data_IF_446845436698
#
_entry.id   IF_446845436698
#
_cell.length_a   1.000
_cell.length_b   1.000
_cell.length_c   1.000
_cell.angle_alpha   90.00
_cell.angle_beta   90.00
_cell.angle_gamma   90.00
#
_symmetry.space_group_name_H-M   'P 1'
#
loop_
_entity.id
_entity.type
_entity.pdbx_description
1 polymer ?
#
# COMPACT_ATOMS: atom_id res chain seq x y z
N UNK A 1 8.71 13.72 8.66
CA UNK A 1 8.14 13.66 6.75
C UNK A 1 8.83 12.79 6.58
N UNK A 2 10.46 12.74 6.12
CA UNK A 2 11.16 12.04 5.40
C UNK A 2 11.16 10.28 5.56
N UNK A 3 11.08 10.00 7.16
CA UNK A 3 10.75 9.10 7.56
C UNK A 3 9.77 7.99 7.05
N UNK A 4 8.62 8.59 7.39
CA UNK A 4 7.51 8.70 7.07
C UNK A 4 7.33 8.32 5.03
N UNK A 5 7.95 9.31 4.30
CA UNK A 5 8.10 8.82 2.87
C UNK A 5 8.62 7.80 2.96
N UNK A 6 9.98 7.07 3.52
CA UNK A 6 10.53 5.83 3.27
C UNK A 6 9.69 4.96 3.37
N UNK A 7 9.40 4.82 5.10
CA UNK A 7 8.04 3.99 5.15
C UNK A 7 7.22 3.55 4.15
N UNK A 8 6.43 4.73 3.65
CA UNK A 8 5.77 4.21 2.54
C UNK A 8 6.38 3.53 1.32
N UNK A 9 7.80 3.69 0.88
CA UNK A 9 8.59 3.20 -0.15
C UNK A 9 8.71 1.84 0.19
N UNK A 10 8.90 1.35 0.91
CA UNK A 10 8.76 0.15 2.00
C UNK A 10 7.86 -0.98 1.58
N UNK A 11 6.82 -0.49 1.58
CA UNK A 11 5.69 -1.00 1.74
C UNK A 11 5.39 -0.83 0.13
N UNK A 12 5.38 0.19 -0.67
CA UNK A 12 5.46 0.21 -2.19
C UNK A 12 6.27 -1.02 -3.17
N UNK A 13 7.63 -1.28 -2.62
CA UNK A 13 8.48 -2.30 -2.94
C UNK A 13 8.46 -3.66 -2.45
N UNK A 14 7.66 -3.99 -1.06
CA UNK A 14 7.05 -4.99 -1.23
C UNK A 14 5.45 -5.30 -1.72
N UNK A 15 4.65 -4.56 -2.28
CA UNK A 15 3.04 -4.03 -2.90
C UNK A 15 3.97 -4.99 -4.84
N UNK A 16 5.04 -4.10 -5.00
CA UNK A 16 5.26 -4.34 -6.50
C UNK A 16 5.79 -6.04 -6.34
N UNK A 17 6.78 -6.03 -5.35
CA UNK A 17 7.18 -7.43 -5.28
C UNK A 17 6.36 -8.87 -5.07
N UNK A 18 5.12 -8.27 -4.89
CA UNK A 18 4.06 -9.05 -4.64
C UNK A 18 3.36 -9.68 -6.41
N UNK A 19 3.50 -8.55 -7.03
CA UNK A 19 3.59 -8.78 -8.62
C UNK A 19 4.28 -9.24 -9.54
N UNK A 20 5.77 -8.95 -9.06
CA UNK A 20 6.99 -9.71 -9.44
C UNK A 20 7.33 -8.53 -10.37
N UNK A 21 6.84 -7.59 -10.18
CA UNK A 21 7.25 -6.24 -11.02
C UNK A 21 8.67 -5.78 -10.83
N UNK A 22 9.43 -6.02 -9.53
CA UNK A 22 10.66 -5.42 -8.88
C UNK A 22 11.77 -6.01 -9.87
N UNK A 23 12.08 -7.46 -9.94
CA UNK A 23 12.64 -8.53 -10.70
C UNK A 23 12.19 -9.51 -11.83
N UNK A 24 11.87 -8.69 -13.05
CA UNK A 24 10.94 -9.99 -13.97
C UNK A 24 11.31 -11.18 -13.42
N UNK A 25 10.62 -12.19 -14.21
CA UNK A 25 10.89 -13.87 -13.83
C UNK A 25 11.85 -14.29 -13.04
N UNK A 26 12.03 -13.59 -11.55
CA UNK A 26 12.24 -14.26 -10.36
C UNK A 26 11.28 -13.89 -9.02
N UNK A 27 10.80 -15.09 -9.44
CA UNK A 27 9.93 -14.75 -7.62
C UNK A 27 10.67 -14.81 -6.25
N UNK A 28 11.48 -16.00 -6.29
CA UNK A 28 12.27 -16.06 -5.36
C UNK A 28 13.20 -14.96 -4.89
N UNK A 29 13.28 -13.72 -5.46
CA UNK A 29 13.79 -13.23 -5.71
C UNK A 29 12.87 -11.65 -4.61
N UNK A 30 11.96 -11.69 -5.73
CA UNK A 30 10.49 -10.53 -4.99
C UNK A 30 9.87 -11.20 -3.65
N UNK A 31 10.01 -12.49 -3.65
CA UNK A 31 9.67 -12.54 -2.33
C UNK A 31 10.65 -12.33 -1.02
N UNK A 32 11.83 -12.19 -1.63
CA UNK A 32 12.89 -12.38 -0.96
C UNK A 32 12.66 -10.25 -0.51
N UNK A 33 12.95 -9.88 -1.49
CA UNK A 33 13.08 -8.29 -1.21
C UNK A 33 11.88 -7.48 -0.43
N UNK A 34 10.74 -8.00 -0.69
CA UNK A 34 9.21 -7.78 -0.10
C UNK A 34 9.32 -8.26 1.31
N UNK A 35 9.63 -9.35 1.50
CA UNK A 35 9.30 -9.74 2.96
C UNK A 35 10.61 -9.18 3.69
N UNK A 36 11.81 -8.97 3.37
CA UNK A 36 12.63 -7.81 3.90
C UNK A 36 11.55 -6.48 3.72
N UNK A 37 11.12 -5.93 3.11
CA UNK A 37 10.92 -4.78 3.35
C UNK A 37 9.79 -4.56 4.08
N UNK A 38 8.79 -5.61 4.04
CA UNK A 38 7.52 -6.13 5.10
C UNK A 38 7.90 -6.10 6.53
N UNK A 39 8.97 -6.69 6.96
CA UNK A 39 9.58 -6.41 8.39
C UNK A 39 10.11 -5.39 8.62
N UNK A 40 10.88 -4.39 7.84
CA UNK A 40 11.25 -3.34 8.06
C UNK A 40 10.21 -2.08 8.31
N UNK A 41 8.88 -2.59 7.33
CA UNK A 41 8.31 -1.02 7.46
C UNK A 41 7.18 -1.79 8.78
N UNK A 42 6.87 -2.61 9.44
CA UNK A 42 5.97 -2.71 10.36
C UNK A 42 5.47 -4.44 10.91
N UNK A 43 7.17 -5.22 10.10
CA UNK A 43 7.13 -6.91 10.75
C UNK A 43 6.03 -7.38 9.98
N UNK A 44 5.27 -6.99 8.93
CA UNK A 44 4.16 -7.77 8.24
C UNK A 44 4.30 -9.37 7.80
N UNK A 45 3.69 -10.67 7.97
CA UNK A 45 4.03 -11.01 6.91
C UNK A 45 3.83 -11.32 5.44
N UNK A 46 4.91 -11.34 4.61
CA UNK A 46 4.86 -11.70 3.49
C UNK A 46 3.28 -12.25 3.12
N UNK A 47 3.22 -14.22 3.43
CA UNK A 47 2.39 -14.91 3.08
C UNK A 47 0.89 -14.54 3.39
N UNK A 48 0.55 -13.75 4.45
CA UNK A 48 -0.48 -13.13 4.74
C UNK A 48 -1.32 -12.10 3.81
N UNK A 49 0.22 -11.20 3.48
CA UNK A 49 -0.08 -9.83 2.81
C UNK A 49 -0.01 -10.08 1.06
N UNK A 50 0.54 -10.72 0.34
CA UNK A 50 0.11 -11.22 -1.32
C UNK A 50 -1.07 -12.21 -0.94
N UNK A 51 -1.60 -13.19 -0.04
CA UNK A 51 -3.29 -13.41 -0.21
C UNK A 51 -4.34 -12.62 -0.34
N UNK A 52 -3.90 -11.71 0.58
CA UNK A 52 -5.03 -10.65 0.45
C UNK A 52 -5.21 -9.77 -0.28
N UNK A 53 -3.95 -9.21 -0.73
CA UNK A 53 -3.53 -8.39 -1.52
C UNK A 53 -4.06 -9.01 -3.36
N UNK A 54 -3.77 -10.35 -3.43
CA UNK A 54 -4.24 -10.80 -4.76
C UNK A 54 -6.08 -10.81 -4.72
N UNK A 55 -6.28 -11.35 -3.62
CA UNK A 55 -7.76 -11.28 -3.38
C UNK A 55 -8.76 -9.69 -3.61
N UNK A 56 -7.68 -8.38 -3.31
CA UNK A 56 -8.23 -7.33 -3.42
C UNK A 56 -8.34 -7.05 -4.65
N UNK A 57 -7.42 -7.49 -5.68
CA UNK A 57 -6.79 -7.64 -7.26
C UNK A 57 -8.31 -8.19 -7.67
N UNK A 58 -8.74 -9.42 -7.63
CA UNK A 58 -9.53 -10.40 -7.97
C UNK A 58 -11.04 -9.28 -7.67
N UNK A 59 -11.39 -9.15 -6.37
CA UNK A 59 -12.56 -8.72 -5.73
C UNK A 59 -12.66 -7.12 -5.66
N UNK A 60 -11.96 -6.26 -6.63
CA UNK A 60 -11.71 -5.13 -5.70
C UNK A 60 -12.96 -4.43 -5.65
N UNK A 61 -13.69 -3.51 -4.67
CA UNK A 61 -14.70 -2.46 -4.13
C UNK A 61 -15.93 -3.34 -4.16
N UNK A 62 -15.61 -4.65 -4.06
CA UNK A 62 -16.60 -5.63 -3.30
C UNK A 62 -16.93 -6.17 -1.84
N UNK A 63 -17.87 -6.61 -1.34
CA UNK A 63 -17.78 -7.37 -0.24
C UNK A 63 -16.76 -8.32 0.16
N UNK A 64 -16.39 -9.09 -0.79
CA UNK A 64 -15.17 -10.06 -0.75
C UNK A 64 -13.64 -9.31 -1.26
N UNK A 65 -13.78 -7.94 -1.20
CA UNK A 65 -12.92 -7.49 -1.50
C UNK A 65 -12.33 -7.26 0.09
N UNK A 66 -11.23 -7.63 0.49
CA UNK A 66 -10.70 -7.37 1.87
C UNK A 66 -10.06 -6.14 2.45
N UNK A 67 -10.02 -5.12 1.51
CA UNK A 67 -9.48 -3.81 1.62
C UNK A 67 -10.73 -2.99 1.63
N UNK A 68 -11.97 -3.48 1.36
CA UNK A 68 -13.24 -3.24 1.00
C UNK A 68 -13.58 -2.51 2.09
N UNK A 69 -14.39 -1.44 2.89
CA UNK A 69 -15.80 -1.26 3.67
C UNK A 69 -16.71 -0.41 3.10
N UNK A 70 -18.03 -0.26 3.54
CA UNK A 70 -19.33 0.59 3.07
C UNK A 70 -18.91 1.24 4.17
N UNK A 71 -18.30 1.46 5.29
CA UNK A 71 -18.40 2.98 6.31
C UNK A 71 -17.58 4.18 6.29
N UNK A 72 -17.63 5.02 6.53
CA UNK A 72 -16.92 6.36 6.50
C UNK A 72 -15.10 6.09 6.28
N UNK A 73 -14.61 7.65 6.03
CA UNK A 73 -12.89 7.30 6.08
C UNK A 73 -12.63 6.73 7.61
N UNK A 74 -12.77 7.29 8.50
CA UNK A 74 -12.69 6.46 9.69
C UNK A 74 -12.61 4.77 10.02
N UNK A 75 -14.10 4.65 10.11
CA UNK A 75 -14.42 3.58 10.42
C UNK A 75 -13.86 1.92 9.33
N UNK A 76 -13.64 2.74 7.86
CA UNK A 76 -12.59 1.92 6.98
C UNK A 76 -11.30 1.64 7.16
N UNK A 77 -10.75 2.82 7.63
CA UNK A 77 -9.67 2.73 8.42
C UNK A 77 -9.48 2.17 9.01
N UNK A 78 -9.90 2.03 10.16
CA UNK A 78 -10.07 1.22 11.07
C UNK A 78 -10.00 -0.52 10.75
N UNK A 79 -11.13 -0.80 10.32
CA UNK A 79 -11.23 -2.32 9.41
C UNK A 79 -10.01 -2.29 8.56
N UNK A 80 -9.50 -1.84 7.47
CA UNK A 80 -8.25 -2.06 7.08
C UNK A 80 -7.32 -2.18 7.67
N UNK A 81 -6.57 -1.27 8.78
CA UNK A 81 -5.89 -1.80 9.97
C UNK A 81 -5.81 -3.52 10.76
N UNK A 82 -7.37 -3.97 10.91
CA UNK A 82 -7.35 -4.92 11.51
C UNK A 82 -7.78 -5.94 10.61
N UNK A 83 -7.50 -5.55 9.73
CA UNK A 83 -7.36 -6.89 8.41
C UNK A 83 -6.06 -7.10 8.24
N UNK A 84 -4.95 -6.38 8.69
CA UNK A 84 -3.61 -6.56 8.79
C UNK A 84 -2.41 -6.71 9.47
N UNK A 85 -3.24 -5.33 10.54
CA UNK A 85 -2.13 -5.83 11.95
C UNK A 85 -3.13 -6.61 12.97
N UNK A 86 -2.18 -7.85 13.22
CA UNK A 86 -2.65 -8.92 14.30
C UNK A 86 -1.89 -8.90 15.68
N UNK A 87 -2.03 -9.65 16.29
CA UNK A 87 -1.08 -10.45 17.65
C UNK A 87 0.17 -10.30 17.07
N UNK A 88 0.40 -11.34 15.67
CA UNK A 88 1.76 -11.18 15.56
C UNK A 88 2.72 -9.91 15.26
N UNK A 89 1.97 -9.02 14.41
CA UNK A 89 2.85 -8.11 14.20
C UNK A 89 2.70 -7.02 15.15
N UNK A 90 1.82 -6.69 16.25
CA UNK A 90 2.20 -6.51 17.38
C UNK A 90 3.51 -6.75 17.92
N UNK A 91 3.60 -8.03 18.26
CA UNK A 91 4.97 -8.67 19.11
C UNK A 91 6.39 -8.95 18.27
N UNK A 92 5.98 -8.59 16.92
CA UNK A 92 7.24 -8.36 15.92
C UNK A 92 7.59 -7.07 16.20
N UNK A 93 6.32 -6.24 16.05
CA UNK A 93 7.14 -4.82 16.53
C UNK A 93 7.50 -4.41 18.41
N UNK A 94 6.92 -5.08 19.12
CA UNK A 94 7.33 -4.77 20.42
C UNK A 94 8.22 -5.84 20.71
N UNK A 95 8.46 -6.76 20.09
CA UNK A 95 9.68 -7.47 20.23
C UNK A 95 10.87 -6.69 19.93
N UNK A 96 10.60 -6.31 18.95
CA UNK A 96 12.20 -5.42 17.93
C UNK A 96 12.48 -4.20 19.28
N UNK A 97 11.21 -3.07 19.23
CA UNK A 97 11.35 -2.61 20.61
C UNK A 97 12.54 -2.73 21.46
N UNK A 98 11.67 -3.63 22.56
CA UNK A 98 12.80 -4.07 23.62
C UNK A 98 13.92 -4.83 22.81
N UNK A 99 13.87 -5.40 22.15
CA UNK A 99 15.33 -5.65 21.58
C UNK A 99 16.53 -4.68 21.72
N UNK A 100 16.03 -3.68 20.63
CA UNK A 100 16.63 -2.29 20.78
C UNK A 100 16.86 -1.76 22.13
N UNK A 101 16.33 -1.49 22.57
CA UNK A 101 16.37 -0.99 24.21
C UNK A 101 17.64 -2.16 24.69
N UNK A 102 17.39 -3.16 25.04
CA UNK A 102 18.25 -4.02 25.55
C UNK A 102 19.85 -3.58 24.71
N UNK A 103 19.70 -3.66 23.78
CA UNK A 103 21.04 -3.37 23.42
C UNK A 103 21.46 -1.81 22.72
N UNK A 104 20.76 -1.22 22.81
CA UNK A 104 21.46 0.32 22.96
C UNK A 104 20.93 1.21 24.06
N UNK A 105 19.97 0.75 24.66
CA UNK A 105 19.45 1.66 26.08
C UNK A 105 18.04 1.93 25.89
N UNK A 106 17.57 2.12 26.96
CA UNK A 106 15.95 2.54 26.69
C UNK A 106 15.74 4.35 26.08
N UNK A 107 15.27 4.73 24.69
CA UNK A 107 15.41 5.63 24.29
C UNK A 107 14.20 5.48 23.61
N UNK A 108 13.15 7.07 23.49
CA UNK A 108 12.18 7.41 22.73
C UNK A 108 11.97 7.89 21.28
N UNK A 109 13.54 7.78 20.87
CA UNK A 109 13.68 7.66 19.62
C UNK A 109 13.37 6.58 18.88
N UNK A 110 12.98 5.32 19.61
CA UNK A 110 12.89 4.02 18.89
C UNK A 110 11.52 4.01 18.59
N UNK A 111 10.33 4.74 18.98
CA UNK A 111 8.92 4.69 18.91
C UNK A 111 9.04 5.88 17.82
N UNK A 112 9.91 7.43 18.28
CA UNK A 112 9.71 8.14 17.35
C UNK A 112 10.04 8.37 16.31
N UNK A 113 11.19 7.58 15.68
CA UNK A 113 11.54 7.79 14.27
C UNK A 113 11.44 5.87 13.86
N UNK A 114 10.61 5.11 14.39
CA UNK A 114 9.82 4.59 13.87
C UNK A 114 8.84 3.87 13.76
N UNK A 115 8.33 3.57 15.09
CA UNK A 115 6.78 3.25 15.39
C UNK A 115 5.81 4.68 14.65
N UNK A 116 6.01 6.13 14.90
CA UNK A 116 5.41 7.05 14.36
C UNK A 116 5.57 6.92 12.72
N UNK A 117 6.57 6.41 11.89
CA UNK A 117 6.57 6.94 10.45
C UNK A 117 5.57 5.77 10.06
N UNK A 118 5.99 4.13 10.53
CA UNK A 118 4.84 3.56 9.98
C UNK A 118 3.42 3.35 10.28
N UNK A 119 3.15 4.27 11.89
CA UNK A 119 1.51 4.71 11.63
C UNK A 119 1.26 6.13 10.56
N UNK A 120 1.86 6.82 10.04
CA UNK A 120 1.67 7.94 9.40
C UNK A 120 1.86 7.18 8.44
N UNK A 121 2.63 6.37 8.16
CA UNK A 121 2.65 6.31 6.32
C UNK A 121 1.54 4.78 6.29
N UNK A 122 1.15 3.65 6.94
CA UNK A 122 -0.27 3.20 7.02
C UNK A 122 -1.57 4.11 6.83
N UNK A 123 -1.55 5.11 7.21
CA UNK A 123 -2.63 6.57 6.85
C UNK A 123 -2.43 6.80 5.43
N UNK A 124 -1.08 6.98 5.00
CA UNK A 124 -0.96 7.55 4.08
C UNK A 124 -1.53 6.29 2.47
N UNK A 125 -0.89 5.34 2.67
CA UNK A 125 -1.21 4.25 1.72
C UNK A 125 -2.86 4.09 1.87
N UNK A 126 -3.11 3.60 2.94
CA UNK A 126 -4.98 3.57 3.12
C UNK A 126 -5.75 4.80 2.28
N UNK A 127 -4.76 5.68 2.18
CA UNK A 127 -5.82 7.31 1.91
C UNK A 127 -5.19 7.21 0.24
N UNK A 128 -4.28 7.06 -0.25
CA UNK A 128 -3.90 6.85 -1.40
C UNK A 128 -3.90 5.23 -2.26
N UNK A 129 -4.13 4.39 -1.74
CA UNK A 129 -3.80 3.00 -2.17
C UNK A 129 -5.06 2.22 -1.75
N UNK A 130 -5.96 2.85 -0.75
CA UNK A 130 -7.09 1.94 -0.75
C UNK A 130 -8.43 2.76 -0.83
N UNK A 131 -9.00 4.03 0.40
CA UNK A 131 -9.53 5.06 0.23
C UNK A 131 -10.01 6.07 -0.80
N UNK A 132 -9.32 6.66 -1.44
CA UNK A 132 -9.66 7.28 -2.31
C UNK A 132 -9.85 7.12 -4.28
N UNK A 133 -9.07 5.85 -4.31
CA UNK A 133 -8.94 4.69 -5.61
C UNK A 133 -10.36 3.92 -5.02
N UNK A 134 -10.84 3.61 -4.62
CA UNK A 134 -11.98 2.80 -4.24
C UNK A 134 -13.47 3.19 -3.76
N UNK A 135 -13.52 4.20 -3.12
CA UNK A 135 -14.60 5.07 -2.20
C UNK A 135 -15.75 5.00 -3.37
N UNK A 136 -16.61 4.91 -2.95
CA UNK A 136 -17.91 5.02 -3.59
C UNK A 136 -17.73 6.46 -3.79
N UNK A 137 -18.64 7.11 -5.41
CA UNK A 137 -18.64 8.52 -5.63
C UNK A 137 -20.15 8.32 -6.69
N UNK A 138 -19.95 9.93 -6.85
CA UNK A 138 -21.48 10.36 -7.84
C UNK A 138 -21.29 9.25 -8.89
N UNK A 139 -19.64 9.74 -9.63
CA UNK A 139 -19.24 8.88 -11.05
C UNK A 139 -19.25 7.15 -10.69
N UNK A 140 -19.30 6.43 -11.99
CA UNK A 140 -19.36 4.86 -12.27
C UNK A 140 -18.05 4.55 -12.12
N UNK A 141 -17.66 4.06 -11.46
CA UNK A 141 -15.88 3.10 -11.69
C UNK A 141 -16.04 3.09 -13.71
N UNK A 142 -14.55 3.33 -13.96
CA UNK A 142 -14.60 3.16 -15.42
C UNK A 142 -14.84 1.27 -15.92
N UNK A 143 -14.13 0.64 -14.84
CA UNK A 143 -14.40 -0.82 -15.42
C UNK A 143 -14.34 -1.92 -14.34
N UNK A 144 -14.60 -3.08 -14.43
CA UNK A 144 -14.80 -3.92 -13.07
C UNK A 144 -13.72 -4.13 -11.97
N UNK A 145 -12.43 -3.47 -12.38
CA UNK A 145 -11.59 -3.16 -11.03
C UNK A 145 -11.79 -1.94 -10.43
N UNK A 146 -13.28 -1.12 -10.45
CA UNK A 146 -13.76 -0.47 -9.55
C UNK A 146 -12.61 0.66 -8.54
N UNK A 147 -11.73 1.16 -9.33
CA UNK A 147 -10.69 1.99 -9.02
C UNK A 147 -10.54 3.22 -9.49
N UNK A 148 -10.20 4.03 -9.57
CA UNK A 148 -9.81 5.39 -9.88
C UNK A 148 -8.54 5.81 -9.33
N UNK A 149 -7.85 6.82 -10.76
CA UNK A 149 -6.32 7.16 -10.26
C UNK A 149 -6.48 8.88 -9.98
N UNK A 150 -5.66 9.32 -9.00
CA UNK A 150 -5.49 10.64 -9.21
C UNK A 150 -4.71 11.38 -10.25
N UNK A 151 -5.57 12.75 -10.34
CA UNK A 151 -4.82 13.94 -11.13
C UNK A 151 -3.72 14.37 -10.94
N UNK A 152 -2.60 13.78 -9.68
CA UNK A 152 -1.84 14.66 -9.46
C UNK A 152 -0.60 13.98 -10.73
N UNK A 153 0.61 15.77 -10.97
CA UNK A 153 1.17 16.07 -11.70
C UNK A 153 2.38 14.96 -11.24
N UNK A 154 3.25 14.74 -11.67
CA UNK A 154 4.60 13.68 -11.33
C UNK A 154 5.23 14.28 -10.15
N UNK A 155 5.67 15.12 -9.54
CA UNK A 155 6.18 15.42 -8.35
C UNK A 155 5.34 15.15 -7.55
N UNK A 156 3.99 15.41 -7.16
CA UNK A 156 3.46 15.42 -6.47
C UNK A 156 2.54 14.15 -5.86
N UNK A 157 2.40 13.32 -7.11
CA UNK A 157 2.18 11.78 -7.06
C UNK A 157 3.60 11.03 -6.65
N UNK A 158 4.59 11.41 -6.65
CA UNK A 158 6.01 10.89 -6.18
C UNK A 158 6.05 11.10 -4.72
N UNK A 159 5.73 12.59 -4.29
CA UNK A 159 6.10 12.58 -2.64
C UNK A 159 4.94 12.16 -2.00
N UNK A 160 3.21 12.26 -2.53
CA UNK A 160 2.46 11.57 -1.84
C UNK A 160 2.35 10.44 -1.44
N UNK A 161 2.79 9.27 -2.88
CA UNK A 161 2.60 7.71 -2.13
C UNK A 161 3.70 6.82 -3.87
N UNK A 162 4.86 7.13 -3.59
CA UNK A 162 5.20 7.00 -4.80
C UNK A 162 4.35 6.57 -6.38
N UNK A 163 3.70 7.49 -6.80
CA UNK A 163 2.71 6.97 -7.96
C UNK A 163 1.86 5.92 -7.71
N UNK A 164 1.55 5.70 -6.47
CA UNK A 164 0.34 4.30 -6.42
C UNK A 164 -0.71 4.69 -6.21
N UNK A 165 -0.91 6.72 -6.38
CA UNK A 165 -2.46 6.83 -6.33
C UNK A 165 -2.54 7.07 -8.17
N UNK A 166 -1.78 6.52 -8.71
CA UNK A 166 -2.24 5.53 -10.20
C UNK A 166 -2.49 4.32 -10.15
N UNK A 167 -3.87 4.03 -9.10
CA UNK A 167 -4.40 2.97 -8.76
C UNK A 167 -4.58 2.38 -9.88
N UNK A 168 -5.82 2.92 -10.97
CA UNK A 168 -6.42 2.31 -11.98
C UNK A 168 -5.68 1.64 -12.81
N UNK A 169 -4.35 2.60 -13.35
CA UNK A 169 -3.54 2.04 -13.74
C UNK A 169 -2.55 0.66 -13.50
N UNK A 170 -2.65 0.76 -11.93
CA UNK A 170 -1.84 -0.47 -11.63
C UNK A 170 -2.50 -1.80 -11.40
N UNK A 171 -4.22 -1.57 -11.00
CA UNK A 171 -4.86 -2.56 -11.66
C UNK A 171 -5.28 -3.26 -12.84
N UNK A 172 -4.75 -2.57 -13.79
CA UNK A 172 -4.75 -2.65 -15.33
C UNK A 172 -3.36 -3.64 -15.71
N UNK A 173 -2.54 -3.13 -14.59
CA UNK A 173 -1.09 -3.47 -15.41
C UNK A 173 -0.29 -3.82 -14.00
N UNK A 174 -0.39 -4.25 -13.26
CA UNK A 174 0.23 -4.76 -11.94
C UNK A 174 1.75 -5.25 -12.19
N UNK A 175 2.30 -5.46 -13.35
CA UNK A 175 3.46 -6.09 -13.50
C UNK A 175 4.39 -4.79 -13.59
N UNK A 176 3.76 -3.59 -14.01
CA UNK A 176 4.36 -2.15 -13.85
C UNK A 176 4.99 -1.91 -12.61
N UNK A 177 6.49 -1.76 -12.01
CA UNK A 177 7.10 -1.12 -11.01
C UNK A 177 6.67 0.53 -10.94
N UNK A 178 6.26 0.48 -9.67
CA UNK A 178 5.86 2.32 -9.55
C UNK A 178 5.97 3.39 -10.26
N UNK A 179 7.87 2.86 -10.78
CA UNK A 179 8.65 4.20 -11.09
C UNK A 179 8.06 4.45 -12.73
N UNK A 180 7.41 2.97 -13.10
CA UNK A 180 6.67 3.48 -14.80
C UNK A 180 5.80 3.80 -14.76
N UNK A 181 4.80 3.57 -13.41
CA UNK A 181 3.26 4.14 -13.94
C UNK A 181 3.47 5.59 -13.80
N UNK A 182 3.96 6.00 -13.80
CA UNK A 182 4.37 7.44 -13.61
C UNK A 182 4.23 8.07 -15.57
N UNK A 183 4.45 6.93 -16.23
CA UNK A 183 5.00 7.17 -17.64
C UNK A 183 3.66 6.70 -18.57
N UNK A 184 2.54 5.99 -17.95
CA UNK A 184 1.28 5.29 -18.56
C UNK A 184 0.51 6.95 -18.52
N UNK A 185 0.30 7.06 -19.85
CA UNK A 185 -0.71 7.98 -20.54
C UNK A 185 -2.17 7.65 -20.08
N UNK A 186 -3.12 8.14 -19.35
CA UNK A 186 -4.20 7.69 -19.29
C UNK A 186 -4.78 7.51 -20.62
N UNK A 187 -5.38 6.03 -20.52
CA UNK A 187 -6.43 5.74 -21.81
C UNK A 187 -7.50 7.16 -21.97
N UNK A 188 -7.24 7.55 -22.71
CA UNK A 188 -8.16 9.08 -23.11
C UNK A 188 -9.39 8.45 -23.13
N UNK A 189 -10.23 7.87 -21.81
CA UNK A 189 -11.73 8.45 -22.18
C UNK A 189 -12.55 9.53 -22.51
N UNK A 190 -12.52 9.23 -23.71
CA UNK A 190 -13.38 10.53 -24.86
C UNK A 190 -14.74 9.98 -24.49
N UNK A 191 -15.55 10.16 -23.42
CA UNK A 191 -16.78 9.91 -23.43
C UNK A 191 -17.03 11.34 -25.14
N UNK A 192 -17.31 10.47 -25.77
CA UNK A 192 -18.40 10.67 -26.81
C UNK A 192 -19.05 11.30 -26.29
N UNK A 193 -19.21 12.68 -26.05
CA UNK A 193 -20.83 13.83 -26.16
C UNK A 193 -21.93 13.32 -27.01
N UNK A 194 -22.87 13.39 -27.03
CA UNK A 194 -24.19 12.95 -27.84
C UNK A 194 -23.99 13.90 -28.99
#
# INVERSE_FOLDING_TARGET
MGLTWLSVGLFIVAHDAMHGAIVAGRPGINKGLGSLALLLFAGFSWRKLIVKHMAHHRHAGTDDDPDFSRGGPLSWYIDFVRTYFGWREFWVLGGSVILYALILGPRWAYVTFWAVPSILASMQLFVFGTWLPHRPDHDAFPDRHNARSTRFGRPLSLLTCFHFGRHHEHHLTPWKPWWRLSRTSQPSGRLSRP
#
